data_IF_148040150813
#
_entry.id   IF_148040150813
#
_cell.length_a   1.000
_cell.length_b   1.000
_cell.length_c   1.000
_cell.angle_alpha   90.00
_cell.angle_beta   90.00
_cell.angle_gamma   90.00
#
_symmetry.space_group_name_H-M   'P 1'
#
loop_
_entity.id
_entity.type
_entity.pdbx_description
1 polymer ?
#
# COMPACT_ATOMS: atom_id res chain seq x y z
N UNK A 1 -4.35 15.01 -36.59
CA UNK A 1 -4.92 16.64 -35.89
C UNK A 1 -3.47 17.02 -35.12
N UNK A 2 -2.86 18.16 -35.77
CA UNK A 2 -1.72 18.93 -35.29
C UNK A 2 -2.14 19.46 -34.40
N UNK A 3 -1.14 19.97 -33.11
CA UNK A 3 -1.16 20.61 -31.56
C UNK A 3 -1.59 21.44 -31.83
N UNK A 4 -1.35 22.56 -32.81
CA UNK A 4 -2.45 23.83 -32.89
C UNK A 4 -3.97 23.93 -33.41
N UNK A 5 -4.10 22.87 -34.01
CA UNK A 5 -5.38 22.41 -34.47
C UNK A 5 -6.24 22.23 -33.36
N UNK A 6 -6.01 21.80 -31.91
CA UNK A 6 -6.46 20.81 -31.09
C UNK A 6 -7.46 22.06 -30.63
N UNK A 7 -8.64 21.40 -30.44
CA UNK A 7 -9.84 22.48 -29.48
C UNK A 7 -10.44 21.26 -28.46
N UNK A 8 -10.90 21.91 -27.73
CA UNK A 8 -11.78 21.17 -26.58
C UNK A 8 -12.59 20.61 -27.09
N UNK A 9 -13.58 20.81 -28.29
CA UNK A 9 -14.53 20.13 -29.03
C UNK A 9 -14.13 18.38 -29.10
N UNK A 10 -12.91 18.21 -29.51
CA UNK A 10 -12.33 17.17 -30.35
C UNK A 10 -11.85 16.12 -29.24
N UNK A 11 -11.08 16.84 -27.82
CA UNK A 11 -10.89 16.44 -27.12
C UNK A 11 -12.46 15.76 -25.97
N UNK A 12 -12.89 16.57 -26.07
CA UNK A 12 -14.36 16.03 -25.24
C UNK A 12 -15.46 15.03 -25.87
N UNK A 13 -15.07 14.87 -27.36
CA UNK A 13 -15.78 14.01 -28.06
C UNK A 13 -14.82 13.10 -28.01
N UNK A 14 -13.41 12.86 -27.58
CA UNK A 14 -12.61 11.53 -27.67
C UNK A 14 -13.20 10.88 -26.03
N UNK A 15 -13.30 11.64 -25.13
CA UNK A 15 -13.66 11.43 -23.71
C UNK A 15 -14.76 10.21 -23.38
N UNK A 16 -16.11 11.21 -24.44
CA UNK A 16 -17.30 10.67 -24.56
C UNK A 16 -17.16 9.36 -25.81
N UNK A 17 -16.30 9.16 -26.57
CA UNK A 17 -15.80 8.16 -26.95
C UNK A 17 -15.64 7.06 -26.24
N UNK A 18 -14.53 7.26 -25.06
CA UNK A 18 -14.30 6.27 -24.21
C UNK A 18 -15.40 5.65 -23.42
N UNK A 19 -15.94 6.42 -22.53
CA UNK A 19 -17.62 6.15 -21.70
C UNK A 19 -18.31 5.61 -23.19
N UNK A 20 -18.70 5.57 -23.98
CA UNK A 20 -19.57 4.84 -24.62
C UNK A 20 -18.54 3.70 -25.22
N UNK A 21 -17.60 3.38 -25.43
CA UNK A 21 -16.87 1.91 -25.39
C UNK A 21 -16.66 1.67 -23.73
N UNK A 22 -17.30 1.88 -22.82
CA UNK A 22 -17.36 1.39 -21.60
C UNK A 22 -15.89 1.41 -20.91
N UNK A 23 -15.09 2.37 -21.23
CA UNK A 23 -13.59 2.99 -20.39
C UNK A 23 -14.04 3.57 -18.91
N UNK A 24 -13.74 3.08 -17.65
CA UNK A 24 -13.75 3.49 -16.17
C UNK A 24 -13.24 4.98 -16.30
N UNK A 25 -14.71 5.39 -15.70
CA UNK A 25 -14.67 6.98 -15.47
C UNK A 25 -13.18 7.44 -14.58
N UNK A 26 -12.95 6.53 -14.00
CA UNK A 26 -10.96 6.62 -13.70
C UNK A 26 -10.03 6.81 -14.50
N UNK A 27 -10.24 5.46 -15.28
CA UNK A 27 -9.55 6.01 -16.33
C UNK A 27 -9.19 7.08 -17.37
N UNK A 28 -10.91 7.60 -17.45
CA UNK A 28 -10.12 8.61 -18.33
C UNK A 28 -9.87 10.10 -17.69
N UNK A 29 -10.16 9.84 -16.36
CA UNK A 29 -9.71 10.96 -15.47
C UNK A 29 -7.95 11.12 -15.19
N UNK A 30 -7.39 9.61 -15.41
CA UNK A 30 -6.36 9.79 -15.35
C UNK A 30 -5.30 9.89 -16.92
N UNK A 31 -6.16 9.75 -17.96
CA UNK A 31 -6.04 10.23 -19.04
C UNK A 31 -6.07 11.35 -19.55
N UNK A 32 -6.87 12.67 -19.09
CA UNK A 32 -7.19 13.67 -18.77
C UNK A 32 -6.00 14.27 -17.80
N UNK A 33 -5.54 13.99 -16.94
CA UNK A 33 -4.49 14.17 -16.04
C UNK A 33 -3.02 14.44 -16.96
N UNK A 34 -2.63 13.39 -17.56
CA UNK A 34 -1.60 13.18 -18.60
C UNK A 34 -1.99 14.11 -20.00
N UNK A 35 -2.87 14.07 -20.32
CA UNK A 35 -3.09 14.86 -21.52
C UNK A 35 -2.90 16.20 -21.64
N UNK A 36 -4.01 16.78 -20.19
CA UNK A 36 -3.67 18.00 -19.75
C UNK A 36 -2.05 17.99 -19.38
N UNK A 37 -1.51 17.86 -18.91
CA UNK A 37 -0.16 18.17 -18.16
C UNK A 37 0.63 18.29 -19.46
N UNK A 38 0.37 17.34 -20.39
CA UNK A 38 1.08 17.63 -21.83
C UNK A 38 0.65 19.08 -22.64
N UNK A 39 -0.16 19.37 -22.49
CA UNK A 39 -0.68 20.34 -22.94
C UNK A 39 -0.37 21.57 -22.32
N UNK A 40 -0.64 21.75 -20.61
CA UNK A 40 0.39 22.96 -20.23
C UNK A 40 1.76 23.01 -20.39
N UNK A 41 2.51 21.64 -20.62
CA UNK A 41 3.74 21.90 -20.80
C UNK A 41 3.98 22.87 -22.38
N UNK A 42 3.16 22.33 -22.91
CA UNK A 42 2.91 23.30 -24.05
C UNK A 42 2.90 24.60 -24.71
N UNK A 43 2.35 25.27 -23.69
CA UNK A 43 1.54 26.26 -23.26
C UNK A 43 2.73 27.33 -22.84
N UNK A 44 3.79 26.57 -21.37
CA UNK A 44 5.09 26.99 -20.84
C UNK A 44 5.79 26.84 -21.95
N UNK A 45 6.17 26.10 -23.51
CA UNK A 45 7.06 26.28 -24.73
C UNK A 45 6.88 26.78 -25.47
N UNK A 46 5.54 28.07 -25.42
CA UNK A 46 4.97 28.19 -26.52
C UNK A 46 4.04 27.98 -27.75
N UNK A 47 4.56 26.96 -27.77
CA UNK A 47 3.58 25.73 -28.79
C UNK A 47 2.13 26.10 -28.98
N UNK A 48 1.31 26.23 -27.74
CA UNK A 48 0.07 26.91 -27.19
C UNK A 48 -0.31 28.21 -26.50
N UNK A 49 -1.55 28.96 -26.97
CA UNK A 49 -1.78 29.93 -26.27
C UNK A 49 -2.77 29.90 -25.30
N UNK A 50 -3.11 28.67 -25.36
CA UNK A 50 -4.44 28.37 -24.51
C UNK A 50 -4.61 26.47 -23.89
N UNK A 51 -4.98 25.99 -23.15
CA UNK A 51 -4.77 24.87 -22.60
C UNK A 51 -6.44 24.44 -23.33
N UNK A 52 -6.94 23.56 -24.44
CA UNK A 52 -7.74 23.59 -24.90
C UNK A 52 -8.38 21.97 -24.18
N UNK A 53 -7.77 21.35 -23.14
CA UNK A 53 -8.61 20.40 -22.23
C UNK A 53 -8.97 20.90 -20.90
N UNK A 54 -8.66 22.35 -20.83
CA UNK A 54 -9.08 23.04 -19.60
C UNK A 54 -10.45 22.94 -19.32
N UNK A 55 -11.82 22.99 -19.91
CA UNK A 55 -12.76 23.16 -20.30
C UNK A 55 -13.58 21.96 -20.57
N UNK A 56 -12.92 20.58 -20.65
CA UNK A 56 -13.57 19.46 -20.66
C UNK A 56 -14.07 19.05 -19.70
N UNK A 57 -15.41 18.38 -19.93
CA UNK A 57 -16.53 17.88 -18.32
C UNK A 57 -15.49 16.13 -18.76
N UNK A 58 -14.97 16.20 -17.36
CA UNK A 58 -14.98 14.96 -16.92
C UNK A 58 -16.49 13.75 -16.74
N UNK A 59 -16.23 12.56 -16.83
CA UNK A 59 -17.26 11.66 -15.78
C UNK A 59 -17.08 12.01 -14.57
N UNK A 60 -17.81 11.76 -13.65
CA UNK A 60 -17.61 11.50 -12.27
C UNK A 60 -17.58 10.09 -11.81
N UNK A 61 -16.27 10.52 -11.27
CA UNK A 61 -15.45 8.98 -10.37
C UNK A 61 -16.11 9.05 -9.05
N UNK A 62 -17.28 7.86 -9.07
CA UNK A 62 -17.78 7.20 -7.78
C UNK A 62 -16.34 6.30 -7.10
N UNK A 63 -16.22 6.81 -6.10
CA UNK A 63 -15.35 6.53 -4.82
C UNK A 63 -15.63 5.07 -4.25
N UNK A 64 -14.96 4.13 -4.73
CA UNK A 64 -15.95 2.62 -3.99
C UNK A 64 -15.22 2.81 -2.79
N UNK A 65 -16.28 2.16 -1.56
CA UNK A 65 -15.44 2.37 -0.17
C UNK A 65 -14.45 1.26 -0.09
N UNK A 66 -13.25 1.46 0.80
CA UNK A 66 -12.77 0.61 1.57
C UNK A 66 -13.25 -0.31 2.57
N UNK A 67 -12.80 -1.46 1.82
CA UNK A 67 -13.68 -2.81 2.47
C UNK A 67 -12.26 -3.17 3.53
N UNK A 68 -12.13 -2.53 4.66
CA UNK A 68 -10.98 -3.61 5.62
C UNK A 68 -11.42 -5.15 5.41
N UNK A 69 -10.90 -6.03 6.11
CA UNK A 69 -10.98 -7.10 6.39
C UNK A 69 -11.80 -7.05 8.13
N UNK A 70 -12.53 -7.49 8.46
CA UNK A 70 -13.62 -7.63 9.77
C UNK A 70 -12.88 -8.87 10.53
N UNK A 71 -13.01 -9.08 11.47
CA UNK A 71 -12.65 -9.66 12.63
C UNK A 71 -12.79 -11.02 12.31
N UNK A 72 -14.00 -11.42 11.76
CA UNK A 72 -14.02 -13.19 11.54
C UNK A 72 -13.07 -13.27 9.79
N UNK A 73 -12.91 -12.43 9.14
CA UNK A 73 -12.41 -12.19 7.96
C UNK A 73 -10.54 -12.82 8.03
N UNK A 74 -10.30 -11.68 9.63
CA UNK A 74 -8.89 -11.91 10.03
C UNK A 74 -8.78 -13.04 10.45
N UNK A 75 -9.38 -13.77 11.22
CA UNK A 75 -9.16 -14.98 12.01
C UNK A 75 -8.97 -15.95 10.79
N UNK A 76 -9.94 -16.31 10.04
CA UNK A 76 -9.94 -17.08 8.68
C UNK A 76 -8.47 -16.96 8.05
N UNK A 77 -7.88 -15.52 7.46
CA UNK A 77 -6.88 -15.36 7.10
C UNK A 77 -5.90 -15.60 7.83
N UNK A 78 -5.57 -15.87 9.37
CA UNK A 78 -4.62 -16.33 9.68
C UNK A 78 -5.21 -17.41 9.87
N UNK A 79 -6.10 -18.27 10.08
CA UNK A 79 -5.60 -19.52 9.97
C UNK A 79 -4.77 -20.50 8.65
N UNK A 80 -5.35 -19.70 7.54
CA UNK A 80 -4.99 -20.47 6.44
C UNK A 80 -3.51 -19.68 6.22
N UNK A 81 -3.32 -18.96 6.70
CA UNK A 81 -1.19 -18.30 6.66
C UNK A 81 -0.51 -19.06 7.46
N UNK A 82 -1.46 -19.88 8.90
CA UNK A 82 -0.22 -20.85 9.44
C UNK A 82 0.25 -22.35 9.19
N UNK A 83 1.44 -21.68 8.98
CA UNK A 83 2.59 -22.89 7.95
C UNK A 83 2.85 -22.37 6.87
N UNK A 84 2.30 -21.69 6.41
CA UNK A 84 2.15 -21.35 4.87
C UNK A 84 3.68 -20.13 4.62
N UNK A 85 4.72 -19.83 3.51
CA UNK A 85 6.29 -19.38 3.63
C UNK A 85 5.61 -18.17 3.42
N UNK A 86 4.61 -17.53 3.40
CA UNK A 86 4.45 -15.97 2.90
C UNK A 86 3.42 -15.43 4.90
N UNK A 87 3.37 -16.51 5.61
CA UNK A 87 2.81 -16.01 6.64
C UNK A 87 3.63 -14.71 7.42
N UNK A 88 4.86 -14.82 7.16
CA UNK A 88 5.67 -13.98 8.44
C UNK A 88 5.37 -12.54 7.29
N UNK A 89 5.39 -12.15 5.97
CA UNK A 89 5.34 -11.58 5.20
C UNK A 89 3.32 -10.83 5.55
N UNK A 90 2.59 -11.52 5.42
CA UNK A 90 1.37 -10.99 4.93
C UNK A 90 1.12 -10.75 7.09
N UNK A 91 1.52 -11.24 7.81
CA UNK A 91 1.14 -10.77 9.56
C UNK A 91 1.93 -9.22 9.63
N UNK A 92 3.05 -9.10 8.95
CA UNK A 92 3.79 -8.47 8.78
C UNK A 92 2.97 -6.91 8.34
N UNK A 93 2.43 -7.49 7.06
CA UNK A 93 1.89 -6.31 6.36
C UNK A 93 0.53 -6.22 6.92
N UNK A 94 -0.43 -6.87 7.90
CA UNK A 94 -1.41 -6.83 8.51
C UNK A 94 -1.34 -5.76 9.67
N UNK A 95 -0.18 -6.15 10.45
CA UNK A 95 -0.04 -5.30 11.62
C UNK A 95 0.95 -3.91 11.60
N UNK A 96 1.68 -3.75 10.26
CA UNK A 96 2.81 -2.61 10.65
C UNK A 96 2.19 -1.34 9.34
N UNK A 97 0.77 -2.41 9.03
CA UNK A 97 0.11 -1.32 7.99
C UNK A 97 1.13 -0.84 6.60
N UNK A 98 2.93 -1.40 6.79
CA UNK A 98 4.02 -0.98 5.09
C UNK A 98 3.13 -1.27 3.59
N UNK A 99 3.26 -0.64 2.65
CA UNK A 99 2.92 -0.43 1.70
C UNK A 99 4.03 -1.75 0.97
N UNK A 100 2.80 -2.55 0.13
CA UNK A 100 3.80 -3.36 -0.71
C UNK A 100 5.12 -3.60 -1.18
N UNK A 101 5.78 -2.14 -1.34
CA UNK A 101 6.98 -2.03 -2.11
C UNK A 101 8.45 -1.52 -0.91
N UNK A 102 7.46 -1.51 -0.02
CA UNK A 102 8.24 -0.85 1.10
C UNK A 102 8.58 -2.29 2.10
N UNK A 103 7.39 -3.75 2.11
CA UNK A 103 7.55 -4.44 2.70
C UNK A 103 8.60 -5.61 2.24
N UNK A 104 8.09 -5.90 1.02
CA UNK A 104 9.01 -6.64 -0.14
C UNK A 104 10.74 -6.13 -0.09
N UNK A 105 11.01 -5.00 -0.29
CA UNK A 105 12.15 -3.96 -0.38
C UNK A 105 12.85 -3.97 1.25
N UNK A 106 12.57 -4.50 2.47
CA UNK A 106 12.89 -4.61 3.90
C UNK A 106 13.87 -5.18 3.85
N UNK A 107 15.19 -5.00 4.69
CA UNK A 107 16.30 -5.43 4.47
C UNK A 107 16.24 -5.54 6.46
N UNK A 108 17.24 -6.48 6.82
CA UNK A 108 17.78 -7.02 8.02
C UNK A 108 18.39 -5.59 8.86
N UNK A 109 19.03 -4.87 8.60
CA UNK A 109 19.70 -4.20 8.62
C UNK A 109 18.66 -2.52 9.15
N UNK A 110 17.44 -2.60 8.58
CA UNK A 110 16.57 -1.93 9.05
C UNK A 110 15.31 -2.15 10.25
N UNK A 111 15.49 -3.69 10.37
CA UNK A 111 14.49 -4.69 11.77
C UNK A 111 15.74 -4.38 12.94
N UNK A 112 15.74 -3.42 14.14
CA UNK A 112 16.51 -3.29 14.92
C UNK A 112 15.69 -4.15 15.97
N UNK A 113 16.23 -5.15 16.50
CA UNK A 113 15.07 -6.41 17.75
C UNK A 113 15.87 -5.71 18.82
N UNK A 114 16.59 -4.96 19.20
CA UNK A 114 16.84 -4.58 20.19
C UNK A 114 15.82 -3.37 21.08
N UNK A 115 15.76 -2.36 20.31
CA UNK A 115 14.85 -1.79 20.31
C UNK A 115 13.57 -1.88 19.79
N UNK A 116 12.85 -3.07 19.22
CA UNK A 116 11.66 -3.88 18.72
C UNK A 116 10.90 -2.42 17.85
N UNK A 117 12.08 -2.05 16.98
CA UNK A 117 11.20 -1.03 15.53
C UNK A 117 11.73 -1.34 14.55
N UNK A 118 10.72 -0.69 13.11
CA UNK A 118 11.25 -0.97 11.95
C UNK A 118 11.35 0.20 11.70
N UNK A 119 12.37 0.48 10.37
CA UNK A 119 12.89 1.52 9.97
C UNK A 119 12.65 1.49 8.82
N UNK A 120 11.95 2.30 8.18
CA UNK A 120 11.21 2.26 6.91
C UNK A 120 11.65 3.65 5.98
N UNK A 121 12.47 2.85 5.27
CA UNK A 121 13.76 4.11 4.87
C UNK A 121 13.64 3.99 3.28
N UNK A 122 13.03 2.81 2.23
CA UNK A 122 13.57 2.45 0.93
C UNK A 122 12.25 1.23 0.73
N UNK A 123 11.94 1.53 -0.72
CA UNK A 123 11.42 0.81 -1.42
C UNK A 123 11.59 -0.28 -2.23
N UNK A 124 11.15 -1.03 -2.44
CA UNK A 124 11.47 -1.87 -3.65
C UNK A 124 10.79 -1.58 -5.36
N UNK A 125 10.95 -1.31 -5.97
CA UNK A 125 10.10 -0.43 -6.81
C UNK A 125 11.07 -0.93 -8.56
N UNK A 126 9.52 -1.32 -9.27
CA UNK A 126 9.41 -2.12 -11.19
C UNK A 126 10.63 -1.04 -11.52
N UNK A 127 11.21 -0.87 -12.71
CA UNK A 127 11.79 -0.20 -12.93
C UNK A 127 11.44 -0.20 -14.70
N UNK A 128 11.72 0.91 -15.28
CA UNK A 128 11.77 0.61 -17.25
C UNK A 128 13.18 0.60 -17.75
N UNK A 129 13.94 0.53 -16.76
CA UNK A 129 15.40 0.78 -17.57
C UNK A 129 16.15 -0.80 -18.11
N UNK A 130 16.33 -0.66 -19.06
CA UNK A 130 16.47 -1.83 -20.06
C UNK A 130 17.75 -2.76 -18.97
N UNK A 131 17.35 -4.03 -19.16
CA UNK A 131 18.30 -4.74 -18.30
C UNK A 131 18.28 -4.60 -16.72
N UNK A 132 17.58 -4.02 -15.83
CA UNK A 132 17.27 -3.56 -14.39
C UNK A 132 15.54 -3.92 -14.24
N UNK A 133 14.97 -5.00 -13.49
CA UNK A 133 14.07 -5.37 -13.92
C UNK A 133 13.15 -4.24 -12.27
N UNK A 134 13.83 -4.20 -11.19
CA UNK A 134 13.70 -3.36 -9.88
C UNK A 134 14.99 -2.68 -9.53
N UNK A 135 14.21 -1.87 -8.79
CA UNK A 135 16.23 -0.83 -8.24
C UNK A 135 15.36 -0.73 -6.41
N UNK A 136 16.18 -0.50 -5.52
CA UNK A 136 15.77 -0.09 -4.64
C UNK A 136 15.16 1.52 -5.09
N UNK A 137 14.26 2.23 -4.63
CA UNK A 137 13.48 3.70 -4.84
C UNK A 137 13.68 4.42 -3.19
N UNK A 138 13.10 5.94 -3.06
CA UNK A 138 12.83 6.45 -2.31
C UNK A 138 11.29 6.56 -2.23
N UNK A 139 11.18 6.51 -0.47
CA UNK A 139 9.41 6.30 -0.56
C UNK A 139 8.60 7.41 -1.22
N UNK A 140 7.17 6.60 -1.14
CA UNK A 140 6.57 7.61 -1.99
C UNK A 140 6.17 9.42 -1.72
N UNK A 141 6.46 9.32 -0.51
CA UNK A 141 6.43 10.86 0.14
C UNK A 141 7.90 11.37 0.48
N UNK A 142 8.78 10.89 0.56
CA UNK A 142 10.18 11.34 0.64
C UNK A 142 10.43 11.04 1.83
N UNK A 143 9.51 10.73 2.98
CA UNK A 143 9.77 10.83 4.47
C UNK A 143 9.79 9.19 4.91
N UNK A 144 11.33 8.83 5.63
CA UNK A 144 11.04 7.96 5.97
C UNK A 144 10.57 8.01 7.51
N UNK A 145 10.07 7.44 8.04
CA UNK A 145 9.52 6.44 9.35
C UNK A 145 10.03 5.14 10.35
N UNK A 146 9.52 5.45 11.38
CA UNK A 146 9.99 4.02 12.54
C UNK A 146 8.78 3.68 12.74
N UNK A 147 8.21 2.36 12.56
CA UNK A 147 7.07 1.93 13.39
C UNK A 147 7.82 1.11 14.64
N UNK A 148 7.20 0.91 15.56
CA UNK A 148 7.08 0.34 16.59
C UNK A 148 6.03 -1.14 16.45
N UNK A 149 6.22 -2.35 16.09
CA UNK A 149 5.50 -3.08 15.80
C UNK A 149 4.83 -3.61 17.09
N UNK A 150 3.57 -4.34 17.45
CA UNK A 150 3.20 -5.09 18.44
C UNK A 150 4.26 -6.05 18.56
N UNK A 151 5.09 -6.16 19.78
CA UNK A 151 6.12 -7.60 20.26
C UNK A 151 5.73 -8.90 19.47
N UNK A 152 4.72 -9.72 19.39
CA UNK A 152 4.66 -10.29 18.51
C UNK A 152 4.82 -10.53 17.15
N UNK A 153 4.80 -9.44 16.54
CA UNK A 153 5.60 -9.32 15.24
C UNK A 153 6.94 -9.03 15.31
N UNK A 154 7.56 -8.79 16.02
CA UNK A 154 9.60 -8.67 16.38
C UNK A 154 9.44 -9.88 16.17
N UNK A 155 8.83 -10.88 17.40
CA UNK A 155 8.83 -12.36 17.32
C UNK A 155 8.40 -13.31 16.22
N UNK A 156 7.45 -13.10 15.47
CA UNK A 156 7.85 -13.57 14.07
C UNK A 156 9.06 -13.00 13.44
N UNK A 157 9.12 -12.17 12.92
CA UNK A 157 10.24 -11.82 12.41
C UNK A 157 11.64 -11.96 12.94
N UNK A 158 11.95 -12.40 14.25
CA UNK A 158 12.67 -13.08 14.71
C UNK A 158 13.30 -14.62 14.19
N UNK A 159 12.03 -15.24 14.05
CA UNK A 159 12.21 -16.80 14.27
C UNK A 159 12.28 -16.94 12.64
N UNK A 160 11.46 -15.58 11.41
CA UNK A 160 12.07 -15.71 10.61
C UNK A 160 13.56 -15.36 9.87
N UNK A 161 13.96 -14.82 10.50
CA UNK A 161 15.32 -14.48 10.51
C UNK A 161 16.17 -15.90 10.54
N UNK A 162 16.36 -16.54 11.82
CA UNK A 162 16.66 -17.89 11.69
C UNK A 162 16.54 -19.13 10.82
N UNK A 163 14.99 -18.74 10.13
CA UNK A 163 14.50 -19.92 9.18
C UNK A 163 15.46 -19.62 8.00
N UNK A 164 15.11 -18.06 7.85
CA UNK A 164 15.97 -18.31 6.64
C UNK A 164 17.29 -17.96 6.43
N UNK A 165 17.85 -17.56 7.46
CA UNK A 165 19.78 -18.05 7.74
C UNK A 165 19.77 -19.87 7.61
N UNK A 166 18.68 -20.57 8.30
CA UNK A 166 19.05 -21.88 8.17
C UNK A 166 18.79 -22.44 6.65
N UNK A 167 17.87 -21.91 5.97
CA UNK A 167 17.54 -22.22 4.30
C UNK A 167 18.55 -21.66 3.88
N UNK A 168 19.45 -20.41 4.16
CA UNK A 168 20.61 -19.68 3.51
C UNK A 168 21.84 -21.02 3.48
N UNK A 169 22.05 -21.64 4.57
CA UNK A 169 22.75 -22.86 4.91
C UNK A 169 22.66 -23.84 3.89
N UNK A 170 21.21 -24.00 3.55
CA UNK A 170 20.89 -25.00 3.42
C UNK A 170 20.92 -25.30 1.65
N UNK A 171 21.10 -24.46 1.23
CA UNK A 171 21.09 -23.74 -0.15
C UNK A 171 22.45 -23.50 -0.70
N UNK A 172 23.55 -23.33 0.27
CA UNK A 172 24.81 -23.24 -0.04
C UNK A 172 24.96 -22.10 -1.33
N UNK A 173 25.78 -22.50 -2.42
CA UNK A 173 26.05 -22.13 -3.91
C UNK A 173 24.54 -21.61 -4.49
N UNK A 174 23.56 -22.19 -3.92
CA UNK A 174 22.52 -21.84 -4.78
C UNK A 174 21.77 -20.50 -4.32
N UNK A 175 21.91 -20.24 -3.17
CA UNK A 175 21.88 -19.00 -2.87
C UNK A 175 21.99 -17.87 -3.10
N UNK A 176 21.08 -17.24 -4.13
CA UNK A 176 21.39 -16.20 -4.51
C UNK A 176 20.09 -14.69 -5.25
N UNK A 177 20.58 -13.87 -3.75
CA UNK A 177 19.76 -12.84 -3.69
C UNK A 177 20.21 -11.70 -4.81
N UNK A 178 20.71 -11.69 -5.45
CA UNK A 178 21.23 -10.72 -6.77
C UNK A 178 21.42 -9.75 -6.34
N UNK A 179 20.76 -8.15 -6.78
CA UNK A 179 21.08 -7.11 -6.85
C UNK A 179 20.59 -6.70 -5.16
N UNK A 180 20.00 -7.67 -4.16
CA UNK A 180 19.08 -7.25 -3.49
C UNK A 180 19.43 -7.96 -2.05
N UNK A 181 20.70 -7.86 -1.27
CA UNK A 181 21.07 -8.99 -0.72
C UNK A 181 20.48 -8.36 0.80
N UNK A 182 20.24 -9.06 1.67
CA UNK A 182 20.13 -8.94 2.95
C UNK A 182 18.04 -8.71 3.31
N UNK A 183 17.22 -8.67 1.76
CA UNK A 183 15.98 -8.84 2.04
C UNK A 183 15.11 -9.39 3.57
N UNK A 184 14.31 -9.04 4.21
CA UNK A 184 13.99 -9.67 4.92
C UNK A 184 13.11 -11.19 4.29
N UNK A 185 12.59 -10.97 3.14
CA UNK A 185 11.10 -11.73 2.25
C UNK A 185 11.68 -11.79 0.86
N UNK A 186 12.59 -12.98 1.07
CA UNK A 186 12.96 -13.29 -0.54
C UNK A 186 12.18 -15.09 -0.87
N UNK A 187 12.70 -15.34 -1.89
CA UNK A 187 12.31 -16.72 -2.36
C UNK A 187 13.16 -17.82 -1.72
N UNK A 188 13.27 -18.95 -2.06
CA UNK A 188 13.84 -19.79 -1.16
C UNK A 188 15.29 -20.31 -1.72
N UNK A 189 15.89 -19.29 -2.90
CA UNK A 189 16.64 -19.16 -3.23
C UNK A 189 18.02 -17.91 -2.93
N UNK A 190 16.58 -17.02 -1.88
CA UNK A 190 17.97 -15.77 -1.66
C UNK A 190 17.06 -14.20 -2.55
N UNK A 191 16.06 -14.99 -3.61
CA UNK A 191 15.76 -14.06 -4.56
C UNK A 191 14.75 -13.29 -4.05
N UNK A 192 14.81 -11.80 -4.73
CA UNK A 192 13.56 -10.34 -4.27
C UNK A 192 11.89 -11.17 -4.62
N UNK A 193 11.07 -11.32 -4.29
CA UNK A 193 9.69 -11.06 -4.51
C UNK A 193 9.45 -10.07 -5.47
N UNK A 194 8.68 -10.50 -6.18
CA UNK A 194 8.18 -9.70 -7.62
C UNK A 194 6.22 -9.07 -6.84
N UNK A 195 5.64 -7.97 -6.80
CA UNK A 195 4.58 -7.60 -6.43
C UNK A 195 3.68 -8.60 -7.09
N UNK A 196 3.08 -8.69 -8.35
CA UNK A 196 2.54 -9.86 -9.03
C UNK A 196 2.48 -11.16 -8.32
N UNK A 197 3.69 -11.53 -7.61
CA UNK A 197 3.71 -13.11 -7.01
C UNK A 197 2.99 -12.59 -5.79
N UNK A 198 3.26 -11.69 -4.86
CA UNK A 198 2.59 -11.72 -3.85
C UNK A 198 1.07 -10.96 -3.85
N UNK A 199 1.26 -10.74 -4.93
CA UNK A 199 -0.44 -10.83 -5.18
C UNK A 199 -0.87 -11.99 -5.35
N UNK A 200 -0.60 -12.75 -6.36
CA UNK A 200 -1.03 -14.02 -6.67
C UNK A 200 -1.32 -14.91 -5.49
N UNK A 201 0.06 -15.08 -4.22
CA UNK A 201 -0.10 -15.40 -3.27
C UNK A 201 -1.41 -15.57 -2.34
N UNK A 202 -1.66 -13.79 -2.09
CA UNK A 202 -2.57 -13.33 -1.67
C UNK A 202 -3.81 -14.14 -2.04
N UNK A 203 -4.19 -13.98 -3.32
CA UNK A 203 -5.42 -14.64 -3.84
C UNK A 203 -5.79 -15.81 -3.71
N UNK A 204 -4.50 -16.90 -3.76
CA UNK A 204 -4.66 -18.40 -3.47
C UNK A 204 -4.77 -18.71 -2.13
N UNK A 205 -4.59 -18.04 -0.63
CA UNK A 205 -4.65 -17.60 0.49
C UNK A 205 -5.77 -17.18 0.64
N UNK A 206 -6.68 -16.18 -0.13
CA UNK A 206 -8.25 -15.98 0.21
C UNK A 206 -8.48 -16.75 -0.52
N UNK A 207 -8.86 -17.39 -1.27
CA UNK A 207 -9.77 -18.51 -1.65
C UNK A 207 -9.31 -19.55 -0.79
N UNK A 208 -8.51 -20.23 0.23
CA UNK A 208 -7.85 -21.25 0.70
C UNK A 208 -9.02 -21.53 1.84
N UNK A 209 -8.81 -19.46 2.30
CA UNK A 209 -9.82 -19.18 3.43
C UNK A 209 -11.28 -19.14 3.35
N UNK A 210 -11.88 -19.38 2.10
CA UNK A 210 -12.75 -19.27 1.68
C UNK A 210 -13.28 -17.65 2.05
N UNK A 211 -12.88 -16.57 1.22
CA UNK A 211 -12.38 -15.05 1.71
C UNK A 211 -13.08 -14.71 0.42
N UNK A 212 -13.38 -13.45 0.01
CA UNK A 212 -13.54 -12.96 -1.02
C UNK A 212 -12.40 -12.43 -1.55
N UNK A 213 -12.39 -11.54 -2.78
CA UNK A 213 -10.97 -11.12 -3.23
C UNK A 213 -10.86 -9.84 -2.20
N UNK A 214 -10.01 -10.03 -1.80
CA UNK A 214 -9.48 -8.44 -0.83
C UNK A 214 -7.92 -8.21 -1.90
N UNK A 215 -7.40 -7.32 -2.43
CA UNK A 215 -6.36 -6.78 -2.38
C UNK A 215 -4.72 -6.77 -1.24
N UNK A 216 -3.93 -7.05 -1.36
CA UNK A 216 -2.89 -7.19 -0.38
C UNK A 216 -2.90 -5.32 0.34
N UNK A 217 -3.23 -4.39 -0.40
CA UNK A 217 -3.40 -2.63 -0.27
C UNK A 217 -4.43 -2.61 0.98
N UNK A 218 -5.36 -3.96 0.84
CA UNK A 218 -6.77 -3.69 1.69
C UNK A 218 -5.67 -4.09 3.20
N UNK A 219 -4.83 -5.13 3.57
CA UNK A 219 -4.81 -5.41 4.89
C UNK A 219 -3.74 -4.08 5.61
N UNK A 220 -3.02 -3.30 4.43
CA UNK A 220 -2.75 -2.11 4.96
C UNK A 220 -4.10 -1.11 5.65
N UNK A 221 -5.45 -0.81 5.30
CA UNK A 221 -6.44 -0.21 5.52
C UNK A 221 -7.39 -1.28 6.59
N UNK A 222 -6.95 -2.59 6.65
CA UNK A 222 -7.12 -3.78 7.62
C UNK A 222 -6.18 -2.96 9.18
N UNK A 223 -5.09 -3.03 9.45
CA UNK A 223 -4.15 -2.11 10.27
C UNK A 223 -4.76 -0.47 11.00
N UNK A 224 -5.25 0.15 9.63
CA UNK A 224 -5.63 1.49 10.21
C UNK A 224 -7.12 1.49 10.76
N UNK A 225 -7.88 0.47 10.41
CA UNK A 225 -9.28 0.40 11.21
C UNK A 225 -8.38 -0.26 12.77
N UNK A 226 -8.01 -1.47 12.41
CA UNK A 226 -7.60 -2.01 14.51
C UNK A 226 -6.58 -0.86 14.71
N UNK A 227 -5.92 -0.07 14.51
CA UNK A 227 -4.87 0.59 15.13
C UNK A 227 -6.07 1.30 16.09
N UNK A 228 -7.07 2.12 15.04
CA UNK A 228 -8.14 3.14 15.68
C UNK A 228 -9.37 2.32 16.79
N UNK A 229 -9.30 1.60 16.44
CA UNK A 229 -10.23 0.29 17.66
C UNK A 229 -9.48 0.16 18.63
N UNK A 230 -8.14 0.24 18.53
CA UNK A 230 -6.95 -0.32 19.75
C UNK A 230 -7.19 1.11 20.46
N UNK A 231 -7.27 1.74 19.72
CA UNK A 231 -7.62 3.06 20.63
C UNK A 231 -6.26 4.09 20.16
N UNK A 232 -5.48 4.02 19.42
CA UNK A 232 -4.90 4.87 18.60
C UNK A 232 -5.19 6.59 17.88
N UNK A 233 -4.70 7.35 18.53
CA UNK A 233 -4.92 8.18 17.76
C UNK A 233 -4.33 8.86 16.41
N UNK A 234 -5.11 9.45 15.41
CA UNK A 234 -4.98 9.71 14.09
C UNK A 234 -4.02 10.55 13.96
N UNK A 235 -2.83 10.73 14.78
CA UNK A 235 -1.65 11.83 14.13
C UNK A 235 -0.98 10.36 14.41
N UNK A 236 -0.85 9.48 15.31
CA UNK A 236 0.03 8.44 15.73
C UNK A 236 -0.42 7.26 14.37
N UNK A 237 -1.68 6.77 13.84
CA UNK A 237 -2.08 6.30 13.00
C UNK A 237 -1.41 7.06 11.10
N UNK A 238 -1.27 8.15 11.23
CA UNK A 238 -1.01 9.09 10.24
C UNK A 238 0.77 8.53 9.89
N UNK A 239 1.33 8.70 11.37
CA UNK A 239 2.84 8.26 10.91
C UNK A 239 2.85 7.56 11.04
N UNK A 240 2.71 6.26 11.86
CA UNK A 240 2.74 4.49 11.32
C UNK A 240 2.75 4.68 10.16
N UNK A 241 1.25 4.99 9.29
CA UNK A 241 1.08 4.82 7.86
C UNK A 241 2.12 5.75 6.94
N UNK A 242 2.77 6.85 7.39
CA UNK A 242 3.40 7.69 6.60
C UNK A 242 2.38 8.55 5.82
N UNK A 243 1.62 8.46 5.93
CA UNK A 243 0.70 9.12 5.13
C UNK A 243 0.86 10.89 5.24
N UNK A 244 0.19 11.71 3.91
CA UNK A 244 0.81 12.88 3.49
C UNK A 244 0.42 13.75 4.90
N UNK A 245 -1.36 14.05 5.15
CA UNK A 245 -1.83 14.38 6.21
C UNK A 245 -3.01 13.58 6.88
N UNK A 246 -2.99 14.02 8.20
CA UNK A 246 -4.20 13.46 8.69
C UNK A 246 -5.53 13.90 8.55
N UNK A 247 -5.69 14.66 7.71
CA UNK A 247 -6.93 14.86 6.86
C UNK A 247 -7.18 13.79 5.80
N UNK A 248 -6.32 13.25 4.88
CA UNK A 248 -6.63 12.22 4.22
C UNK A 248 -6.74 10.94 5.27
N UNK A 249 -5.82 10.76 6.51
CA UNK A 249 -6.36 9.45 7.42
C UNK A 249 -7.88 9.77 7.77
N UNK A 250 -8.28 10.81 8.61
CA UNK A 250 -9.53 10.96 8.47
C UNK A 250 -10.41 10.89 8.06
N UNK A 251 -10.51 11.32 6.53
CA UNK A 251 -10.79 11.26 5.41
C UNK A 251 -11.99 9.58 4.79
N UNK A 252 -10.72 9.30 4.85
CA UNK A 252 -10.77 7.25 4.79
C UNK A 252 -11.35 6.21 5.70
N UNK A 253 -10.92 7.00 7.06
CA UNK A 253 -11.72 6.08 8.37
C UNK A 253 -12.23 6.64 8.94
N UNK A 254 -12.85 7.92 8.73
CA UNK A 254 -13.70 8.49 9.80
C UNK A 254 -14.61 7.90 10.26
N UNK A 255 -15.78 7.07 9.41
CA UNK A 255 -16.70 6.52 9.60
C UNK A 255 -16.37 5.28 10.61
N UNK A 256 -15.22 4.94 11.10
CA UNK A 256 -14.52 4.17 12.73
C UNK A 256 -14.50 4.99 13.70
N UNK A 257 -14.81 6.27 13.53
CA UNK A 257 -15.16 7.55 14.87
C UNK A 257 -15.94 7.66 15.53
N UNK A 258 -16.77 7.22 14.74
CA UNK A 258 -18.69 7.17 15.03
C UNK A 258 -18.82 5.97 16.41
N UNK A 259 -18.32 4.86 16.38
CA UNK A 259 -18.05 3.64 17.27
C UNK A 259 -17.03 4.12 18.33
N UNK A 260 -15.84 5.01 18.20
CA UNK A 260 -14.99 5.35 18.93
C UNK A 260 -15.65 6.71 20.03
N UNK A 261 -16.59 7.84 19.39
CA UNK A 261 -17.33 8.54 20.23
C UNK A 261 -17.97 7.80 21.53
N UNK A 262 -18.78 6.53 21.42
CA UNK A 262 -19.56 6.03 21.99
C UNK A 262 -18.56 5.48 23.01
N UNK A 263 -17.57 5.05 22.85
CA UNK A 263 -16.43 3.91 23.21
C UNK A 263 -16.01 5.38 24.17
N UNK A 264 -15.65 6.40 23.72
CA UNK A 264 -15.51 7.83 24.36
C UNK A 264 -16.10 8.28 25.70
N UNK A 265 -17.66 8.02 25.05
CA UNK A 265 -18.43 8.54 26.44
C UNK A 265 -18.45 7.11 27.33
N UNK A 266 -18.42 6.36 26.82
CA UNK A 266 -18.17 5.22 27.95
C UNK A 266 -16.96 5.31 29.24
N UNK A 267 -16.01 5.52 28.24
CA UNK A 267 -14.60 6.11 29.43
C UNK A 267 -14.82 7.07 29.90
N UNK A 268 -15.67 8.30 29.35
CA UNK A 268 -15.95 9.74 30.20
C UNK A 268 -16.93 9.33 31.78
N UNK A 269 -17.87 8.62 31.21
CA UNK A 269 -18.70 7.84 32.78
C UNK A 269 -17.65 7.01 33.38
N UNK A 270 -17.38 6.17 33.51
CA UNK A 270 -16.47 5.61 33.96
C UNK A 270 -15.41 5.98 34.59
N UNK A 271 -14.69 7.41 34.16
CA UNK A 271 -13.92 8.61 34.85
C UNK A 271 -14.82 9.33 35.89
N UNK A 272 -16.18 9.65 35.52
CA UNK A 272 -17.08 10.07 36.45
C UNK A 272 -17.43 9.56 37.77
N UNK A 273 -17.49 8.28 37.75
CA UNK A 273 -18.01 7.29 38.39
C UNK A 273 -16.82 6.54 39.42
N UNK A 274 -16.07 6.75 39.21
CA UNK A 274 -14.47 6.45 39.99
C UNK A 274 -13.96 7.78 40.44
N UNK A 275 -14.47 9.04 40.60
CA UNK A 275 -14.24 10.63 41.05
C UNK A 275 -14.75 10.22 42.40
#
# INVERSE_FOLDING_TARGET
VLLKDLRTPMIQKFYNKMRDDGVSPKYIKNIHGILHRALDMAMRVEYLTKNPSTYTIRPKVVEKPVVPLDAPEQKKLFEALKGNPFETLFLTATFTGMRIGELIGLTWDCVDFENEVIHVEKQLVQTRKKGQKYRFGTLKNGKTRVIAPAPYIMQVLKKHKIAQAEQQLLMGDLWNPGEFPNLVFTHKDGSHYSQPTIWKEFQDILAAAGLEHHRVHDLRHTFAVNSLRAGDDIKTLQENMGHYSAAFTLDRYGHVTDTMRRESANRMQAFIENM
#
